data_IF_893844161970
#
_entry.id   IF_893844161970
#
_cell.length_a   1.000
_cell.length_b   1.000
_cell.length_c   1.000
_cell.angle_alpha   90.00
_cell.angle_beta   90.00
_cell.angle_gamma   90.00
#
_symmetry.space_group_name_H-M   'P 1'
#
loop_
_entity.id
_entity.type
_entity.pdbx_description
1 polymer ?
#
# COMPACT_ATOMS: atom_id res chain seq x y z
N UNK A 1 7.52 -10.24 -61.69
CA UNK A 1 8.72 -9.93 -60.60
C UNK A 1 8.18 -8.89 -60.36
N UNK A 2 7.69 -8.82 -58.98
CA UNK A 2 7.69 -7.48 -58.28
C UNK A 2 7.31 -7.73 -56.66
N UNK A 3 8.05 -7.51 -56.05
CA UNK A 3 8.08 -7.59 -54.55
C UNK A 3 7.48 -7.04 -53.69
N UNK A 4 6.42 -7.62 -53.29
CA UNK A 4 5.37 -7.26 -52.30
C UNK A 4 6.25 -7.22 -50.52
N UNK A 5 6.94 -6.02 -50.34
CA UNK A 5 7.28 -5.50 -48.84
C UNK A 5 6.44 -6.32 -48.14
N UNK A 6 6.71 -7.08 -47.22
CA UNK A 6 6.42 -7.49 -45.71
C UNK A 6 6.62 -6.86 -45.08
N UNK A 7 5.38 -5.46 -44.98
CA UNK A 7 6.02 -4.87 -43.91
C UNK A 7 5.89 -5.28 -42.16
N UNK A 8 6.47 -6.10 -41.78
CA UNK A 8 6.34 -6.09 -40.56
C UNK A 8 5.80 -5.42 -39.28
N UNK A 9 4.43 -5.16 -39.12
CA UNK A 9 3.84 -5.28 -38.19
C UNK A 9 4.61 -4.76 -36.84
N UNK A 10 5.43 -4.15 -36.16
CA UNK A 10 5.66 -4.15 -34.60
C UNK A 10 4.76 -4.85 -33.75
N UNK A 11 5.34 -5.61 -33.06
CA UNK A 11 4.09 -6.30 -31.75
C UNK A 11 3.52 -4.95 -30.83
N UNK A 12 2.29 -4.69 -31.12
CA UNK A 12 1.91 -3.58 -29.92
C UNK A 12 1.43 -4.26 -28.79
N UNK A 13 2.86 -3.45 -27.91
CA UNK A 13 2.69 -3.65 -26.33
C UNK A 13 0.87 -3.36 -25.80
N UNK A 14 0.66 -5.06 -25.68
CA UNK A 14 -0.47 -4.80 -24.90
C UNK A 14 -0.55 -4.34 -23.69
N UNK A 15 0.79 -4.25 -22.87
CA UNK A 15 0.58 -3.51 -21.94
C UNK A 15 2.30 -3.06 -21.31
N UNK A 16 2.21 -1.30 -21.96
CA UNK A 16 3.68 -1.06 -21.52
C UNK A 16 4.03 -0.75 -20.32
N UNK A 17 5.50 -0.77 -19.91
CA UNK A 17 5.97 -0.90 -18.40
C UNK A 17 5.42 1.02 -18.04
N UNK A 18 5.50 0.35 -16.80
CA UNK A 18 4.73 1.98 -15.89
C UNK A 18 5.64 2.39 -15.10
N UNK A 19 5.38 3.77 -15.33
CA UNK A 19 6.15 5.22 -14.31
C UNK A 19 5.70 4.68 -12.72
N UNK A 20 6.70 3.92 -11.83
CA UNK A 20 6.07 3.59 -10.58
C UNK A 20 5.90 5.16 -10.13
N UNK A 21 4.48 5.06 -9.29
CA UNK A 21 4.47 6.54 -8.54
C UNK A 21 3.81 5.63 -7.41
N UNK A 22 4.80 5.34 -6.46
CA UNK A 22 4.45 4.87 -4.52
C UNK A 22 2.88 5.02 -4.46
N UNK A 23 2.04 4.00 -4.03
CA UNK A 23 1.44 4.17 -3.71
C UNK A 23 0.88 4.72 -2.05
N UNK A 24 0.30 6.47 -2.58
CA UNK A 24 -0.04 7.39 -1.00
C UNK A 24 -0.34 6.64 0.02
N UNK A 25 -1.07 5.57 0.06
CA UNK A 25 -1.59 5.26 1.66
C UNK A 25 -0.44 4.77 2.72
N UNK A 26 -0.21 5.07 3.23
CA UNK A 26 1.10 4.46 3.93
C UNK A 26 0.59 3.08 4.39
N UNK A 27 1.01 1.85 3.76
CA UNK A 27 0.95 0.55 4.79
C UNK A 27 0.61 1.03 5.99
N UNK A 28 -0.33 0.75 6.84
CA UNK A 28 -0.25 0.83 8.38
C UNK A 28 0.99 -0.52 9.01
N UNK A 29 1.56 -0.90 8.65
CA UNK A 29 2.57 -1.69 8.83
C UNK A 29 3.74 -1.54 8.74
N UNK A 30 3.98 -0.78 7.69
CA UNK A 30 5.37 0.08 6.59
C UNK A 30 5.96 0.90 7.42
N UNK A 31 6.31 0.14 9.06
CA UNK A 31 7.04 1.14 10.06
C UNK A 31 8.58 1.65 8.69
N UNK A 32 8.49 3.14 8.25
CA UNK A 32 9.52 3.72 7.58
C UNK A 32 10.88 3.09 8.52
N UNK A 33 11.68 2.56 8.00
CA UNK A 33 13.15 2.13 8.45
C UNK A 33 14.20 3.33 8.81
N UNK A 34 13.47 4.77 8.99
CA UNK A 34 14.40 5.93 9.17
C UNK A 34 14.29 6.31 10.36
N UNK A 35 14.02 5.69 11.33
CA UNK A 35 14.28 6.06 13.06
C UNK A 35 15.36 5.58 13.07
N UNK A 36 16.48 7.03 13.09
CA UNK A 36 17.24 6.80 14.43
C UNK A 36 16.62 7.09 15.59
N UNK A 37 17.23 6.07 16.36
CA UNK A 37 16.67 6.48 17.87
C UNK A 37 17.11 7.64 18.36
N UNK A 38 16.51 8.84 18.46
CA UNK A 38 16.87 10.15 18.86
C UNK A 38 15.41 10.39 19.35
N UNK A 39 14.82 10.52 20.66
CA UNK A 39 13.93 11.00 21.25
C UNK A 39 13.76 12.16 21.24
N UNK A 40 12.37 13.44 20.37
CA UNK A 40 12.49 14.34 20.55
C UNK A 40 11.48 15.04 21.83
N UNK A 41 11.76 15.38 22.69
CA UNK A 41 11.16 16.16 23.81
C UNK A 41 9.90 16.94 23.35
N UNK A 42 8.34 16.77 23.82
CA UNK A 42 7.15 17.08 23.53
C UNK A 42 7.08 18.44 23.49
N UNK A 43 7.29 18.60 22.16
CA UNK A 43 6.89 19.93 21.24
C UNK A 43 5.34 19.83 20.77
N UNK A 44 4.59 21.79 21.92
CA UNK A 44 3.15 21.55 21.08
C UNK A 44 2.40 20.73 20.09
N UNK A 45 1.34 20.47 20.56
CA UNK A 45 0.67 19.45 19.36
C UNK A 45 -0.12 20.88 18.30
N UNK A 46 0.60 21.22 16.93
CA UNK A 46 0.08 21.54 15.81
C UNK A 46 -0.69 21.37 15.48
N UNK A 47 -1.69 21.70 15.24
CA UNK A 47 -3.44 22.24 14.96
C UNK A 47 -3.74 21.17 13.78
N UNK A 48 -2.37 20.81 12.67
CA UNK A 48 -2.79 20.54 11.43
C UNK A 48 -2.63 18.97 11.23
N UNK A 49 -2.83 18.74 9.98
CA UNK A 49 -2.65 17.33 8.99
C UNK A 49 -1.37 16.97 8.91
N UNK A 50 -0.53 16.24 9.38
CA UNK A 50 0.55 15.93 8.61
C UNK A 50 0.48 14.66 8.36
N UNK A 51 0.52 13.85 7.13
CA UNK A 51 0.04 12.42 6.49
C UNK A 51 1.28 11.85 6.95
N UNK A 52 2.75 12.20 6.84
CA UNK A 52 3.79 11.82 6.95
C UNK A 52 3.93 11.13 8.62
N UNK A 53 3.06 11.30 9.37
CA UNK A 53 2.85 11.14 10.73
C UNK A 53 2.10 10.13 11.33
N UNK A 54 2.37 9.32 11.92
CA UNK A 54 1.49 8.61 12.92
C UNK A 54 0.14 9.50 13.27
N UNK A 55 -1.00 8.82 13.32
CA UNK A 55 -2.00 9.20 13.60
C UNK A 55 -1.81 9.74 14.91
N UNK A 56 -2.09 10.43 15.67
CA UNK A 56 -2.00 11.02 16.86
C UNK A 56 -2.39 9.62 18.01
N UNK A 57 -1.98 9.27 19.32
CA UNK A 57 -2.62 8.27 19.78
C UNK A 57 -4.08 9.13 20.57
N UNK A 58 -4.75 8.33 20.65
CA UNK A 58 -6.25 8.87 21.34
C UNK A 58 -5.80 9.54 22.45
N UNK A 59 -6.49 10.81 22.96
CA UNK A 59 -5.82 11.21 24.54
C UNK A 59 -5.87 10.51 25.80
N UNK A 60 -5.11 10.17 26.26
CA UNK A 60 -4.80 9.49 27.34
C UNK A 60 -6.07 9.96 28.27
N UNK A 61 -6.52 8.36 28.92
CA UNK A 61 -7.82 8.67 29.80
C UNK A 61 -7.65 9.40 30.82
N UNK A 62 -8.50 10.59 30.69
CA UNK A 62 -8.70 11.52 31.74
C UNK A 62 -9.96 10.52 32.68
N UNK A 63 -9.85 10.01 33.98
CA UNK A 63 -11.13 9.16 34.94
C UNK A 63 -12.29 9.69 34.29
N UNK A 64 -12.88 8.37 33.38
CA UNK A 64 -14.29 8.44 32.67
C UNK A 64 -14.83 7.53 34.03
N UNK A 65 -15.58 8.29 34.72
CA UNK A 65 -16.26 7.80 35.67
C UNK A 65 -17.51 7.05 35.55
N UNK A 66 -17.90 6.80 33.93
CA UNK A 66 -18.98 6.02 33.60
C UNK A 66 -19.11 5.13 32.18
N UNK A 67 -18.17 5.03 32.50
CA UNK A 67 -17.78 3.12 31.22
C UNK A 67 -18.79 2.19 31.13
N UNK A 68 -19.68 2.08 30.54
CA UNK A 68 -20.47 1.16 30.05
C UNK A 68 -19.10 -0.05 30.55
N UNK A 69 -19.93 -1.16 31.10
CA UNK A 69 -19.01 -2.72 30.84
C UNK A 69 -19.59 -3.11 29.87
N UNK A 70 -18.99 -3.46 28.76
CA UNK A 70 -19.23 -4.40 27.50
C UNK A 70 -18.44 -5.07 27.52
N UNK A 71 -19.46 -6.60 27.78
CA UNK A 71 -19.06 -7.91 27.16
C UNK A 71 -19.45 -8.64 26.10
N UNK A 72 -17.98 -9.13 25.30
CA UNK A 72 -18.60 -9.48 23.86
C UNK A 72 -17.67 -11.08 23.49
N UNK A 73 -18.39 -11.87 24.13
CA UNK A 73 -17.69 -13.80 24.23
C UNK A 73 -17.82 -13.86 22.73
N UNK A 74 -18.74 -13.53 21.94
CA UNK A 74 -18.81 -13.98 20.51
C UNK A 74 -18.02 -13.42 19.88
N UNK A 75 -16.73 -12.39 20.17
CA UNK A 75 -15.83 -11.95 19.41
C UNK A 75 -14.25 -13.22 19.50
N UNK A 76 -14.82 -13.92 20.45
CA UNK A 76 -13.38 -15.16 20.50
C UNK A 76 -13.63 -16.53 20.12
N UNK A 77 -14.94 -16.45 19.45
CA UNK A 77 -15.31 -17.97 19.29
C UNK A 77 -14.49 -18.55 17.82
N UNK A 78 -13.71 -19.37 17.87
CA UNK A 78 -13.25 -19.97 16.88
C UNK A 78 -13.71 -20.09 15.98
N UNK A 79 -15.14 -20.01 15.70
CA UNK A 79 -16.32 -20.45 14.82
C UNK A 79 -16.15 -19.52 13.80
N UNK A 80 -15.84 -17.95 14.14
CA UNK A 80 -15.50 -16.68 13.62
C UNK A 80 -14.91 -16.51 12.67
N UNK A 81 -13.53 -17.84 12.44
CA UNK A 81 -12.61 -17.41 11.53
C UNK A 81 -12.55 -18.70 10.30
N UNK A 82 -12.02 -18.48 9.16
CA UNK A 82 -11.82 -19.50 8.33
C UNK A 82 -10.43 -19.88 8.59
N UNK A 83 -10.50 -21.34 7.88
CA UNK A 83 -9.29 -21.72 7.66
C UNK A 83 -8.26 -20.99 6.52
N UNK A 84 -7.03 -21.12 6.70
CA UNK A 84 -6.38 -20.44 5.63
C UNK A 84 -5.61 -21.72 5.00
N UNK A 85 -5.73 -21.53 3.48
CA UNK A 85 -4.97 -22.21 2.74
C UNK A 85 -3.72 -22.28 2.84
N UNK A 86 -2.79 -23.56 2.91
CA UNK A 86 -1.52 -23.77 2.74
C UNK A 86 -1.15 -23.85 1.37
N UNK A 87 -1.36 -23.59 0.31
CA UNK A 87 -1.30 -23.16 -1.12
C UNK A 87 -0.95 -21.48 -1.40
N UNK A 88 -0.52 -21.46 -2.37
CA UNK A 88 -0.34 -19.95 -2.89
C UNK A 88 -0.10 -20.07 -4.48
N UNK A 89 -0.13 -18.52 -5.24
CA UNK A 89 0.06 -18.66 -6.80
C UNK A 89 1.39 -19.14 -7.03
N UNK A 90 2.40 -18.46 -6.28
CA UNK A 90 3.76 -18.91 -6.51
C UNK A 90 4.27 -20.08 -6.51
N UNK A 91 3.47 -21.15 -5.82
CA UNK A 91 4.01 -22.51 -5.72
C UNK A 91 3.36 -23.38 -7.20
N UNK A 92 2.51 -22.69 -7.26
CA UNK A 92 1.20 -22.87 -8.51
C UNK A 92 2.80 -23.16 -9.65
N UNK A 93 3.27 -21.54 -10.10
CA UNK A 93 3.96 -21.34 -10.87
C UNK A 93 5.11 -21.77 -10.78
N UNK A 94 5.63 -22.47 -9.92
CA UNK A 94 6.90 -23.47 -9.50
C UNK A 94 6.75 -24.68 -10.30
N UNK A 95 5.40 -25.41 -9.88
CA UNK A 95 4.76 -26.66 -9.76
C UNK A 95 5.16 -26.86 -11.80
N UNK A 96 4.47 -25.64 -12.27
CA UNK A 96 4.04 -25.53 -13.72
C UNK A 96 5.39 -25.62 -14.45
N UNK A 97 6.73 -24.42 -14.44
CA UNK A 97 7.52 -24.26 -14.86
C UNK A 97 8.67 -24.61 -14.62
N UNK A 98 9.12 -25.14 -13.30
CA UNK A 98 10.48 -25.31 -12.77
C UNK A 98 10.89 -26.73 -12.55
N UNK A 99 11.22 -27.33 -13.63
CA UNK A 99 11.99 -28.91 -13.58
C UNK A 99 13.23 -28.93 -13.33
N UNK A 100 13.88 -29.95 -12.86
CA UNK A 100 13.00 -31.22 -12.28
C UNK A 100 12.72 -30.64 -10.90
N UNK A 101 12.01 -31.53 -9.89
CA UNK A 101 11.20 -30.41 -8.56
C UNK A 101 12.59 -29.85 -7.59
N UNK A 102 13.63 -30.77 -7.81
CA UNK A 102 15.01 -30.12 -6.93
C UNK A 102 15.15 -28.90 -6.87
N UNK A 103 15.27 -27.77 -8.01
CA UNK A 103 15.53 -26.80 -8.27
C UNK A 103 14.43 -25.74 -7.90
N UNK A 104 13.30 -26.57 -7.49
CA UNK A 104 12.08 -25.46 -6.71
C UNK A 104 12.79 -24.72 -5.13
N UNK A 105 12.60 -23.69 -5.13
CA UNK A 105 13.01 -22.81 -3.77
C UNK A 105 12.15 -23.60 -2.63
N UNK A 106 12.80 -23.73 -1.66
CA UNK A 106 11.38 -24.46 -0.76
C UNK A 106 10.69 -22.69 -0.44
N UNK A 107 9.29 -22.93 -0.27
CA UNK A 107 8.49 -21.99 0.64
C UNK A 107 7.85 -22.48 1.48
N UNK A 108 7.75 -21.64 2.79
CA UNK A 108 6.90 -22.02 3.97
C UNK A 108 5.35 -21.33 3.41
N UNK A 109 4.63 -22.28 3.44
CA UNK A 109 3.11 -22.22 3.07
C UNK A 109 2.34 -22.99 4.46
N UNK A 110 3.31 -23.24 5.24
CA UNK A 110 2.54 -23.95 6.78
C UNK A 110 2.12 -22.85 7.34
N UNK A 111 2.46 -21.80 7.57
CA UNK A 111 1.88 -20.54 8.40
C UNK A 111 2.04 -20.79 10.06
N UNK A 112 3.39 -21.95 10.35
CA UNK A 112 3.78 -21.93 11.74
C UNK A 112 4.46 -20.57 12.21
N UNK A 113 3.88 -20.38 13.70
CA UNK A 113 4.44 -18.97 14.00
C UNK A 113 5.19 -19.30 15.54
N UNK A 114 4.91 -20.33 15.97
CA UNK A 114 6.02 -20.42 17.49
C UNK A 114 6.79 -20.11 17.70
N UNK A 115 7.92 -20.62 16.69
CA UNK A 115 9.41 -20.51 16.58
C UNK A 115 9.85 -18.91 15.78
N UNK A 116 9.13 -18.42 15.57
CA UNK A 116 9.81 -16.86 15.38
C UNK A 116 8.92 -15.66 15.92
N UNK A 117 9.95 -14.60 16.06
CA UNK A 117 9.45 -13.75 16.91
C UNK A 117 8.42 -12.70 15.42
N UNK A 118 7.54 -11.58 15.92
CA UNK A 118 6.76 -10.85 15.35
C UNK A 118 7.09 -10.07 14.34
N UNK A 119 7.98 -9.19 14.68
CA UNK A 119 9.20 -8.60 13.79
C UNK A 119 10.02 -8.74 12.88
N UNK A 120 10.16 -10.16 13.00
CA UNK A 120 10.89 -11.51 11.58
C UNK A 120 9.76 -12.16 11.01
N UNK A 121 8.60 -12.30 11.33
CA UNK A 121 7.45 -12.24 10.74
C UNK A 121 7.18 -11.14 10.05
N UNK A 122 6.67 -10.08 10.36
CA UNK A 122 6.81 -9.04 9.31
C UNK A 122 7.68 -8.77 8.33
N UNK A 123 8.80 -8.21 9.00
CA UNK A 123 9.97 -8.56 7.58
C UNK A 123 10.02 -9.07 6.61
N UNK A 124 9.79 -10.78 6.93
CA UNK A 124 9.46 -11.44 5.83
C UNK A 124 8.50 -11.48 5.60
N UNK A 125 7.41 -11.16 5.51
CA UNK A 125 6.07 -11.30 4.07
C UNK A 125 5.89 -12.33 5.02
N UNK A 126 5.72 -12.70 5.93
CA UNK A 126 4.82 -14.03 6.85
C UNK A 126 3.71 -14.11 6.96
N UNK A 127 2.75 -13.61 5.74
CA UNK A 127 1.17 -13.15 6.33
C UNK A 127 0.51 -14.45 6.77
N UNK A 128 0.89 -15.37 6.33
CA UNK A 128 -0.04 -16.88 6.98
C UNK A 128 0.43 -16.75 8.43
N UNK A 129 1.58 -16.91 9.02
CA UNK A 129 2.24 -17.28 10.20
C UNK A 129 1.57 -15.91 11.13
N UNK A 130 1.50 -14.55 10.93
CA UNK A 130 0.71 -13.49 11.42
C UNK A 130 -0.62 -13.63 11.55
N UNK A 131 -1.50 -14.39 10.50
CA UNK A 131 -2.82 -14.26 10.43
C UNK A 131 -3.39 -15.82 11.72
N UNK A 132 -2.65 -16.36 11.86
CA UNK A 132 -2.89 -17.62 12.54
C UNK A 132 -1.96 -17.39 13.73
N UNK A 133 -1.41 -16.57 14.06
CA UNK A 133 -1.04 -16.29 15.53
C UNK A 133 -2.41 -15.38 16.00
N UNK A 134 -2.53 -13.89 15.38
CA UNK A 134 -3.44 -13.54 15.77
C UNK A 134 -5.18 -14.00 16.01
N UNK A 135 -5.54 -15.09 15.25
CA UNK A 135 -6.63 -16.15 15.15
C UNK A 135 -6.45 -17.13 16.42
N UNK A 136 -4.74 -17.18 17.21
CA UNK A 136 -5.02 -17.98 18.28
C UNK A 136 -5.01 -17.25 19.46
N UNK A 137 -4.60 -15.68 19.60
CA UNK A 137 -4.20 -15.00 20.78
C UNK A 137 -5.54 -14.69 20.69
N UNK A 138 -6.55 -14.15 19.71
CA UNK A 138 -7.85 -14.26 20.07
C UNK A 138 -8.82 -14.72 20.79
N UNK A 139 -8.88 -16.58 20.16
CA UNK A 139 -9.54 -17.35 20.88
C UNK A 139 -8.71 -17.61 22.53
N UNK A 140 -7.70 -17.33 22.70
CA UNK A 140 -7.37 -17.47 24.12
C UNK A 140 -7.24 -16.26 24.91
N UNK A 141 -7.62 -15.09 24.18
CA UNK A 141 -7.76 -13.63 24.72
C UNK A 141 -9.06 -13.74 26.07
N UNK A 142 -8.99 -13.15 27.22
CA UNK A 142 -9.64 -12.44 27.44
C UNK A 142 -11.23 -11.67 27.39
N UNK A 143 -12.38 -11.78 26.77
CA UNK A 143 -12.83 -11.27 26.28
C UNK A 143 -13.64 -9.99 26.73
N UNK A 144 -13.01 -9.68 27.87
CA UNK A 144 -13.30 -8.05 29.05
C UNK A 144 -11.92 -7.66 28.53
N UNK A 145 -11.28 -7.94 27.61
CA UNK A 145 -10.10 -7.35 26.74
C UNK A 145 -10.42 -6.55 25.73
N UNK A 146 -11.10 -6.09 25.46
CA UNK A 146 -11.94 -5.34 24.25
C UNK A 146 -10.70 -4.97 23.38
N UNK A 147 -10.04 -4.42 23.92
CA UNK A 147 -9.15 -3.27 23.01
C UNK A 147 -8.12 -4.70 22.48
N UNK A 148 -7.59 -5.55 22.95
CA UNK A 148 -6.66 -6.24 22.41
C UNK A 148 -7.06 -7.27 21.58
N UNK A 149 -8.42 -7.25 21.96
CA UNK A 149 -9.09 -8.21 21.03
C UNK A 149 -9.53 -7.49 19.74
N UNK A 150 -9.91 -6.70 19.71
CA UNK A 150 -10.08 -5.57 18.32
C UNK A 150 -9.25 -5.61 17.47
N UNK A 151 -7.81 -5.07 18.44
CA UNK A 151 -6.40 -4.75 17.78
C UNK A 151 -5.99 -6.75 17.13
N UNK A 152 -6.03 -7.38 17.60
CA UNK A 152 -5.76 -8.75 16.83
C UNK A 152 -6.68 -9.02 16.31
N UNK A 153 -8.13 -8.75 15.81
CA UNK A 153 -8.82 -8.59 14.99
C UNK A 153 -8.37 -8.02 13.57
N UNK A 154 -7.89 -6.63 14.02
CA UNK A 154 -7.65 -5.93 12.78
C UNK A 154 -6.85 -6.59 12.55
N UNK A 155 -5.23 -6.96 13.17
CA UNK A 155 -4.08 -7.59 12.40
C UNK A 155 -4.76 -8.90 11.99
N UNK A 156 -5.65 -9.97 11.94
CA UNK A 156 -6.43 -10.94 11.49
C UNK A 156 -6.10 -10.61 9.67
N UNK A 157 -7.38 -9.62 9.96
CA UNK A 157 -8.00 -8.87 8.50
C UNK A 157 -7.21 -8.26 7.71
N UNK A 158 -6.49 -7.70 8.02
CA UNK A 158 -4.98 -6.83 7.57
C UNK A 158 -3.93 -8.17 6.91
N UNK A 159 -3.52 -9.57 7.68
CA UNK A 159 -2.82 -10.39 7.34
C UNK A 159 -3.60 -11.11 6.01
N UNK A 160 -5.22 -11.31 5.87
CA UNK A 160 -5.71 -12.14 5.40
C UNK A 160 -6.15 -11.24 4.11
N UNK A 161 -5.79 -9.90 3.97
CA UNK A 161 -6.15 -8.99 2.55
C UNK A 161 -4.73 -9.02 2.26
N UNK A 162 -3.62 -8.72 2.44
CA UNK A 162 -2.30 -9.32 2.00
C UNK A 162 -2.43 -10.10 1.64
N UNK A 163 -2.64 -11.43 1.78
CA UNK A 163 -3.04 -12.67 1.17
C UNK A 163 -3.54 -12.93 0.17
N UNK A 164 -4.20 -11.78 0.26
CA UNK A 164 -5.46 -11.40 -1.27
C UNK A 164 -6.29 -12.79 -0.87
N UNK A 165 -6.88 -13.19 0.20
CA UNK A 165 -8.16 -13.75 0.63
C UNK A 165 -9.29 -13.24 0.67
N UNK A 166 -9.48 -11.95 -0.18
CA UNK A 166 -10.58 -11.40 -0.32
C UNK A 166 -11.80 -12.11 0.68
N UNK A 167 -12.04 -13.29 -0.04
CA UNK A 167 -13.30 -13.78 0.35
C UNK A 167 -13.73 -14.06 1.68
N UNK A 168 -12.31 -14.94 2.55
CA UNK A 168 -11.94 -15.18 3.58
C UNK A 168 -12.23 -14.13 4.52
N UNK A 169 -11.23 -12.78 4.44
CA UNK A 169 -11.33 -11.37 4.87
C UNK A 169 -12.82 -10.67 5.07
N UNK A 170 -14.04 -10.97 3.70
CA UNK A 170 -14.55 -10.48 4.00
C UNK A 170 -15.86 -11.31 4.93
N UNK A 171 -15.93 -12.42 5.06
CA UNK A 171 -16.69 -13.53 5.86
C UNK A 171 -16.50 -12.91 7.17
N UNK A 172 -14.85 -13.16 7.68
CA UNK A 172 -14.52 -12.66 8.56
C UNK A 172 -15.01 -11.42 9.30
N UNK A 173 -14.58 -10.57 8.41
CA UNK A 173 -15.29 -9.07 8.94
C UNK A 173 -16.61 -8.59 9.42
N UNK A 174 -17.26 -9.37 8.28
CA UNK A 174 -18.85 -9.68 8.13
C UNK A 174 -19.26 -10.12 9.46
N UNK A 175 -19.05 -11.43 9.87
CA UNK A 175 -18.87 -11.88 11.51
C UNK A 175 -18.45 -10.96 12.33
N UNK A 176 -17.03 -10.38 12.08
CA UNK A 176 -16.87 -9.19 13.54
C UNK A 176 -18.18 -8.34 13.74
N UNK A 177 -18.68 -7.32 13.14
CA UNK A 177 -19.48 -6.56 12.53
C UNK A 177 -20.61 -6.72 12.94
N UNK A 178 -21.27 -8.56 12.76
CA UNK A 178 -22.64 -8.32 13.10
C UNK A 178 -22.65 -8.83 14.62
N UNK A 179 -21.18 -8.91 15.15
CA UNK A 179 -21.26 -9.05 16.67
C UNK A 179 -21.38 -7.85 17.36
N UNK A 180 -20.40 -6.77 16.62
CA UNK A 180 -20.63 -5.57 16.72
C UNK A 180 -21.62 -4.45 17.12
N UNK A 181 -22.50 -4.73 15.63
CA UNK A 181 -24.01 -4.47 15.39
C UNK A 181 -25.00 -4.94 16.87
N UNK A 182 -24.76 -6.21 17.06
CA UNK A 182 -26.02 -6.47 17.93
C UNK A 182 -25.79 -5.76 19.15
N UNK A 183 -25.10 -5.29 19.51
CA UNK A 183 -24.91 -4.81 21.10
C UNK A 183 -26.14 -3.83 21.09
N UNK A 184 -26.92 -4.24 22.36
CA UNK A 184 -27.53 -3.50 22.96
C UNK A 184 -27.11 -2.94 24.50
N UNK A 185 -27.82 -2.13 25.15
CA UNK A 185 -28.56 -1.19 24.35
C UNK A 185 -28.09 -0.04 23.23
N UNK A 186 -28.36 0.83 22.52
CA UNK A 186 -28.24 1.67 21.83
C UNK A 186 -26.99 2.69 21.90
N UNK A 187 -27.19 3.26 23.35
CA UNK A 187 -25.95 3.83 23.87
C UNK A 187 -24.68 3.60 24.22
N UNK A 188 -24.57 2.16 23.75
CA UNK A 188 -23.37 1.38 24.63
C UNK A 188 -23.19 1.02 23.89
N UNK A 189 -23.63 0.46 22.10
CA UNK A 189 -23.27 0.84 20.75
C UNK A 189 -22.39 2.20 20.54
N UNK A 190 -23.10 2.91 21.00
CA UNK A 190 -22.67 3.83 20.27
C UNK A 190 -21.40 4.50 20.79
N UNK A 191 -21.38 3.93 22.29
CA UNK A 191 -19.55 3.91 22.68
C UNK A 191 -18.56 3.27 22.34
N UNK A 192 -19.28 1.81 22.14
CA UNK A 192 -18.19 0.88 21.58
C UNK A 192 -17.60 1.70 19.94
N UNK A 193 -18.60 1.78 19.21
CA UNK A 193 -17.98 2.51 18.02
C UNK A 193 -17.76 3.53 18.05
N UNK A 194 -17.62 4.82 18.63
CA UNK A 194 -17.31 6.09 19.16
C UNK A 194 -15.75 5.90 19.91
N UNK A 195 -15.52 5.09 20.79
CA UNK A 195 -14.40 5.34 21.87
C UNK A 195 -13.58 3.74 21.98
N UNK A 196 -13.57 2.54 21.48
CA UNK A 196 -13.19 1.55 21.61
C UNK A 196 -12.97 0.92 20.44
N UNK A 197 -13.47 0.40 19.13
CA UNK A 197 -13.30 0.39 18.07
C UNK A 197 -12.19 1.38 16.93
N UNK A 198 -11.53 0.36 17.06
CA UNK A 198 -10.08 0.94 15.92
C UNK A 198 -10.61 1.12 14.48
N UNK A 199 -10.49 2.45 14.07
CA UNK A 199 -10.68 3.36 13.18
C UNK A 199 -10.45 2.71 11.75
N UNK A 200 -9.71 1.77 11.90
CA UNK A 200 -9.08 1.26 10.74
C UNK A 200 -9.75 -0.48 10.38
N UNK A 201 -10.76 -0.75 11.51
CA UNK A 201 -11.66 -1.77 11.20
C UNK A 201 -12.97 -0.70 10.33
N UNK A 202 -13.19 0.38 11.09
CA UNK A 202 -14.40 0.93 9.91
C UNK A 202 -13.63 0.89 8.51
N UNK A 203 -12.69 1.70 8.57
CA UNK A 203 -11.65 1.51 6.93
C UNK A 203 -11.87 0.28 6.03
N UNK A 204 -11.53 -0.88 6.73
CA UNK A 204 -11.62 -2.13 6.52
C UNK A 204 -13.28 -2.68 6.01
N UNK A 205 -14.05 -2.20 7.08
CA UNK A 205 -15.25 -2.90 6.40
C UNK A 205 -15.89 -1.99 4.90
N UNK A 206 -15.46 -1.03 5.02
CA UNK A 206 -16.10 -0.27 3.78
C UNK A 206 -15.08 -0.96 2.60
N UNK A 207 -13.96 -1.44 2.61
CA UNK A 207 -13.21 -2.08 1.52
C UNK A 207 -13.79 -3.45 1.25
N UNK A 208 -14.83 -4.22 2.10
CA UNK A 208 -15.52 -5.48 1.49
C UNK A 208 -16.79 -5.04 0.34
N UNK A 209 -16.91 -3.54 -0.06
CA UNK A 209 -17.45 -3.30 -1.00
C UNK A 209 -16.87 -3.25 -2.30
N UNK A 210 -15.15 -2.70 -1.89
CA UNK A 210 -14.44 -2.57 -2.98
C UNK A 210 -14.15 -4.15 -3.86
N UNK A 211 -13.85 -5.00 -2.78
CA UNK A 211 -13.59 -6.72 -2.98
C UNK A 211 -14.56 -7.44 -3.69
N UNK A 212 -15.94 -6.65 -3.39
CA UNK A 212 -17.35 -7.06 -4.02
C UNK A 212 -17.42 -6.67 -5.47
N UNK A 213 -16.67 -5.64 -5.80
CA UNK A 213 -16.80 -4.97 -7.23
C UNK A 213 -17.39 -4.05 -6.84
N UNK A 214 -18.16 -3.56 -6.28
CA UNK A 214 -19.32 -2.25 -5.82
C UNK A 214 -18.44 -0.93 -5.47
N UNK A 215 -18.03 -0.58 -6.78
CA UNK A 215 -16.86 0.50 -6.49
C UNK A 215 -17.75 1.88 -6.26
N UNK A 216 -18.99 2.19 -6.33
CA UNK A 216 -19.89 2.73 -6.44
C UNK A 216 -20.54 2.90 -4.73
N UNK A 217 -20.99 1.92 -4.14
CA UNK A 217 -21.25 1.66 -2.84
C UNK A 217 -19.95 1.82 -2.14
N UNK A 218 -18.60 1.77 -2.66
CA UNK A 218 -17.47 2.03 -1.26
C UNK A 218 -17.33 3.44 -1.75
N UNK A 219 -17.39 4.03 -2.69
CA UNK A 219 -17.33 5.62 -2.66
C UNK A 219 -18.24 6.27 -1.70
N UNK A 220 -19.47 5.76 -1.50
CA UNK A 220 -20.77 6.32 -0.65
C UNK A 220 -20.06 5.74 0.64
N UNK A 221 -19.59 4.70 1.12
CA UNK A 221 -19.26 4.25 2.79
C UNK A 221 -17.94 5.07 2.76
N UNK A 222 -16.99 5.23 2.20
CA UNK A 222 -15.91 5.95 2.32
C UNK A 222 -16.46 7.47 2.44
N UNK A 223 -17.27 8.33 2.06
CA UNK A 223 -17.76 9.60 1.72
C UNK A 223 -18.51 9.52 3.35
N UNK A 224 -19.15 8.86 3.99
CA UNK A 224 -19.76 8.53 5.29
C UNK A 224 -18.92 8.94 6.29
N UNK A 225 -17.50 7.70 6.05
CA UNK A 225 -16.15 8.10 6.96
C UNK A 225 -15.91 9.62 7.26
N UNK A 226 -15.43 10.08 5.72
CA UNK A 226 -15.14 11.33 5.94
C UNK A 226 -15.91 12.43 6.25
N UNK A 227 -17.33 12.05 6.31
CA UNK A 227 -18.41 13.00 6.97
C UNK A 227 -18.43 12.81 8.42
N UNK A 228 -18.00 11.46 9.03
CA UNK A 228 -17.67 11.38 10.51
C UNK A 228 -16.37 12.20 10.81
N UNK A 229 -15.58 12.06 9.67
CA UNK A 229 -14.44 13.00 10.64
C UNK A 229 -14.25 14.19 10.92
N UNK A 230 -14.89 14.92 9.46
CA UNK A 230 -15.42 15.88 9.33
C UNK A 230 -16.37 16.70 10.67
N UNK A 231 -17.34 15.64 11.28
CA UNK A 231 -18.23 16.19 12.02
C UNK A 231 -17.54 16.28 13.68
N UNK A 232 -16.62 14.93 13.77
CA UNK A 232 -15.81 14.74 15.24
C UNK A 232 -14.49 15.59 15.14
N UNK A 233 -14.12 16.21 13.84
CA UNK A 233 -13.34 17.14 14.04
C UNK A 233 -13.51 18.34 14.40
N UNK A 234 -14.72 18.90 13.70
CA UNK A 234 -15.50 20.40 14.46
C UNK A 234 -16.18 20.01 15.66
N UNK A 235 -16.40 19.35 15.78
CA UNK A 235 -17.22 19.23 17.59
C UNK A 235 -16.16 19.55 18.89
N UNK A 236 -15.06 19.07 18.49
CA UNK A 236 -14.09 18.76 19.59
C UNK A 236 -12.74 20.12 19.61
N UNK A 237 -12.70 21.05 19.15
CA UNK A 237 -11.70 22.36 18.61
C UNK A 237 -11.47 23.09 20.18
N UNK A 238 -12.80 22.91 21.11
CA UNK A 238 -12.18 24.06 22.48
C UNK A 238 -11.99 22.67 23.92
N UNK A 239 -12.68 21.56 23.48
CA UNK A 239 -12.67 20.81 24.65
C UNK A 239 -11.84 19.55 24.63
N UNK A 240 -11.19 19.56 23.24
CA UNK A 240 -10.03 18.46 23.18
C UNK A 240 -9.22 18.31 22.12
N UNK A 241 -8.34 19.51 21.73
CA UNK A 241 -7.40 19.83 20.50
C UNK A 241 -6.54 18.79 19.95
N UNK A 242 -6.13 17.40 20.80
CA UNK A 242 -5.85 16.51 20.67
C UNK A 242 -6.24 15.45 19.87
N UNK A 243 -7.65 15.39 20.60
CA UNK A 243 -8.46 14.68 19.62
C UNK A 243 -9.28 15.28 17.90
N UNK A 244 -9.32 16.63 17.97
CA UNK A 244 -9.55 17.45 16.76
C UNK A 244 -8.44 17.45 15.93
N UNK A 245 -7.12 16.90 16.04
CA UNK A 245 -6.02 16.62 15.60
C UNK A 245 -5.65 15.48 14.57
N UNK A 246 -6.32 14.36 15.67
CA UNK A 246 -6.27 13.31 14.83
C UNK A 246 -7.65 13.22 14.09
N UNK A 247 -9.00 13.21 14.40
CA UNK A 247 -9.88 13.25 13.61
C UNK A 247 -9.44 13.89 11.96
N UNK A 248 -9.06 15.27 11.83
CA UNK A 248 -8.13 15.76 10.77
C UNK A 248 -7.66 14.92 9.91
N UNK A 249 -6.84 14.30 10.81
CA UNK A 249 -5.51 13.65 10.05
C UNK A 249 -6.33 11.86 9.42
N UNK A 250 -7.05 11.13 10.44
CA UNK A 250 -8.00 10.58 9.99
C UNK A 250 -8.71 11.14 8.56
N UNK A 251 -9.56 12.00 8.81
CA UNK A 251 -10.56 12.79 7.69
C UNK A 251 -9.43 12.91 6.28
N UNK A 252 -8.16 13.66 6.41
CA UNK A 252 -6.75 13.70 5.38
C UNK A 252 -6.64 12.02 4.76
N UNK A 253 -6.13 11.39 5.80
CA UNK A 253 -5.81 9.87 5.02
C UNK A 253 -7.24 9.35 4.42
N UNK A 254 -8.50 9.02 5.00
CA UNK A 254 -9.88 8.61 4.31
C UNK A 254 -10.21 9.25 2.48
N UNK A 255 -9.45 10.69 2.39
CA UNK A 255 -9.42 11.68 1.41
C UNK A 255 -8.28 10.82 0.67
N UNK A 256 -7.32 10.35 0.76
CA UNK A 256 -6.59 10.21 -0.08
C UNK A 256 -7.08 8.62 -0.01
N UNK A 257 -7.46 7.91 0.28
CA UNK A 257 -8.42 6.52 -0.25
C UNK A 257 -8.99 6.70 -1.22
N UNK A 258 -10.37 7.36 -0.72
CA UNK A 258 -11.13 8.04 -2.20
C UNK A 258 -10.67 8.45 -3.21
N UNK A 259 -9.70 9.48 -3.22
CA UNK A 259 -8.66 9.87 -4.28
C UNK A 259 -8.54 8.83 -5.11
N UNK A 260 -7.36 7.88 -4.57
CA UNK A 260 -7.21 6.49 -5.03
C UNK A 260 -8.34 5.55 -5.54
N UNK A 261 -9.55 5.49 -4.93
CA UNK A 261 -10.38 4.91 -5.92
C UNK A 261 -10.91 5.94 -6.74
N UNK A 262 -11.08 6.95 -6.89
CA UNK A 262 -11.37 7.99 -8.25
C UNK A 262 -10.47 7.59 -9.22
N UNK A 263 -9.45 7.51 -9.00
CA UNK A 263 -7.94 7.22 -9.75
C UNK A 263 -8.64 5.86 -10.36
N UNK A 264 -8.67 4.99 -10.10
CA UNK A 264 -9.03 3.56 -10.82
C UNK A 264 -10.12 3.96 -11.39
N UNK A 265 -11.06 4.38 -11.11
CA UNK A 265 -12.24 4.89 -11.95
C UNK A 265 -11.77 6.01 -13.10
N UNK A 266 -10.88 6.34 -12.93
CA UNK A 266 -10.47 7.36 -14.31
C UNK A 266 -10.90 8.97 -14.00
N UNK A 267 -11.61 9.15 -12.62
CA UNK A 267 -12.10 10.35 -12.49
C UNK A 267 -11.36 11.21 -11.77
N UNK A 268 -10.16 11.59 -12.71
CA UNK A 268 -9.05 12.72 -12.05
C UNK A 268 -9.36 13.59 -11.66
N UNK A 269 -10.28 14.87 -12.08
CA UNK A 269 -11.21 16.21 -11.85
C UNK A 269 -11.43 15.88 -10.57
N UNK A 270 -12.44 14.74 -10.08
CA UNK A 270 -12.85 14.71 -8.73
C UNK A 270 -11.73 14.39 -7.59
N UNK A 271 -10.82 13.61 -8.01
CA UNK A 271 -9.73 13.17 -7.02
C UNK A 271 -8.94 14.37 -6.77
N UNK A 272 -8.90 15.30 -8.09
CA UNK A 272 -7.85 16.46 -7.67
C UNK A 272 -8.37 17.34 -6.90
N UNK A 273 -9.50 17.70 -7.42
CA UNK A 273 -10.85 18.63 -6.34
C UNK A 273 -11.11 18.37 -5.15
N UNK A 274 -10.76 17.04 -4.65
CA UNK A 274 -10.95 16.52 -3.16
C UNK A 274 -9.77 16.97 -2.27
N UNK A 275 -8.57 17.00 -3.01
CA UNK A 275 -7.37 16.65 -2.51
C UNK A 275 -6.70 18.05 -2.14
N UNK A 276 -6.77 19.29 -3.45
CA UNK A 276 -6.43 20.32 -3.58
C UNK A 276 -6.89 21.24 -1.71
N UNK A 277 -8.03 21.36 -1.52
CA UNK A 277 -7.74 21.70 0.29
C UNK A 277 -7.07 21.62 0.93
N UNK A 278 -6.42 20.31 0.51
CA UNK A 278 -5.55 20.19 1.93
C UNK A 278 -4.18 20.24 1.45
N UNK A 279 -3.81 20.61 0.31
CA UNK A 279 -2.80 21.46 -0.31
C UNK A 279 -2.27 22.93 0.17
N UNK A 280 -3.70 23.22 0.70
CA UNK A 280 -4.16 24.82 1.14
C UNK A 280 -4.01 25.16 2.07
N UNK A 281 -4.34 24.39 3.15
CA UNK A 281 -3.79 24.13 4.51
C UNK A 281 -2.27 24.58 4.56
N UNK A 282 -2.87 24.87 6.28
CA UNK A 282 -1.47 25.90 6.86
C UNK A 282 -0.07 25.41 6.96
N UNK A 283 0.02 24.15 7.01
CA UNK A 283 1.23 23.29 6.62
C UNK A 283 0.94 21.93 6.00
N UNK A 284 0.66 22.01 4.70
CA UNK A 284 1.02 21.02 3.45
C UNK A 284 2.06 20.34 3.19
N UNK A 285 2.57 19.25 3.77
CA UNK A 285 3.17 18.24 3.56
C UNK A 285 4.12 18.21 1.90
N UNK A 286 5.43 18.15 1.65
CA UNK A 286 5.94 18.52 0.58
C UNK A 286 5.29 16.53 -0.62
N UNK A 287 5.63 16.09 0.41
CA UNK A 287 5.23 14.67 0.00
C UNK A 287 3.46 14.25 -0.32
N UNK A 288 2.45 15.41 0.06
CA UNK A 288 1.18 15.33 -0.34
C UNK A 288 1.05 16.35 -1.56
N UNK A 289 2.13 17.72 -1.40
CA UNK A 289 1.98 18.29 -2.70
C UNK A 289 2.19 17.66 -3.71
N UNK A 290 3.41 16.82 -3.91
CA UNK A 290 3.87 15.79 -5.05
C UNK A 290 3.17 14.77 -5.26
N UNK A 291 2.12 14.49 -4.31
CA UNK A 291 1.12 13.79 -4.48
C UNK A 291 0.23 13.92 -5.32
N UNK A 292 -0.43 14.91 -5.50
CA UNK A 292 -1.99 16.10 -6.12
C UNK A 292 -0.91 16.41 -7.47
N UNK A 293 0.32 16.68 -7.46
CA UNK A 293 1.21 16.62 -9.12
C UNK A 293 1.12 15.23 -9.45
N UNK A 294 1.59 14.30 -8.95
CA UNK A 294 1.60 13.06 -9.69
C UNK A 294 0.03 12.76 -10.27
N UNK A 295 -0.89 13.05 -9.32
CA UNK A 295 -2.08 12.74 -9.57
C UNK A 295 -2.34 13.54 -11.16
N UNK A 296 -1.73 14.70 -11.02
CA UNK A 296 -2.00 15.98 -12.21
C UNK A 296 -1.26 15.71 -13.78
N UNK A 297 -0.43 14.67 -13.23
CA UNK A 297 0.26 14.08 -14.37
C UNK A 297 -0.02 12.87 -14.85
N UNK A 298 -1.09 12.26 -14.30
CA UNK A 298 -1.51 11.12 -14.68
C UNK A 298 -2.63 11.07 -15.64
N UNK A 299 -3.18 12.41 -14.93
CA UNK A 299 -4.57 12.97 -15.54
C UNK A 299 -3.83 14.18 -17.19
N UNK A 300 -3.08 13.86 -17.36
CA UNK A 300 -2.64 15.08 -18.26
C UNK A 300 -2.18 16.47 -18.32
N UNK A 301 -2.63 16.88 -16.81
CA UNK A 301 -2.19 18.06 -16.40
C UNK A 301 -1.07 18.56 -16.24
N UNK A 302 -0.57 18.59 -16.94
CA UNK A 302 1.03 18.96 -17.25
C UNK A 302 1.23 20.04 -16.57
N UNK A 303 0.80 21.42 -16.89
CA UNK A 303 0.57 22.39 -16.15
C UNK A 303 0.52 22.67 -14.78
N UNK A 304 -0.32 22.14 -14.12
CA UNK A 304 -0.73 22.06 -12.74
C UNK A 304 -0.33 21.25 -11.98
N UNK A 305 0.36 20.19 -12.67
CA UNK A 305 1.18 19.48 -12.02
C UNK A 305 3.02 20.06 -11.70
N UNK A 306 2.91 20.44 -12.64
CA UNK A 306 4.34 21.70 -12.83
C UNK A 306 4.57 22.47 -11.64
N UNK A 307 3.36 23.12 -11.84
CA UNK A 307 2.88 24.41 -10.61
C UNK A 307 3.33 23.50 -9.23
N UNK A 308 2.59 22.69 -8.75
CA UNK A 308 2.56 22.17 -7.32
C UNK A 308 3.87 21.27 -7.22
N UNK A 309 5.01 21.07 -8.44
CA UNK A 309 6.43 20.60 -7.96
C UNK A 309 7.26 21.92 -8.03
N UNK A 310 6.72 22.93 -8.34
CA UNK A 310 7.62 24.49 -8.28
C UNK A 310 7.31 24.67 -6.50
N UNK A 311 6.31 24.64 -6.09
CA UNK A 311 5.86 24.71 -5.29
C UNK A 311 7.09 23.56 -4.07
N UNK A 312 6.88 22.38 -4.30
CA UNK A 312 7.57 21.77 -3.38
C UNK A 312 9.18 21.85 -3.60
N UNK A 313 10.03 22.54 -4.62
CA UNK A 313 10.97 22.77 -5.00
C UNK A 313 11.73 24.02 -4.43
N UNK A 314 10.71 24.85 -3.65
CA UNK A 314 10.76 26.10 -3.00
C UNK A 314 10.79 25.86 -1.41
N UNK A 315 10.44 24.26 -1.21
CA UNK A 315 9.97 24.01 0.04
C UNK A 315 11.41 23.40 0.91
N UNK A 316 11.74 23.97 2.12
CA UNK A 316 13.10 24.19 2.15
C UNK A 316 12.82 22.66 3.24
N UNK A 317 11.50 21.86 3.67
CA UNK A 317 11.09 20.61 4.25
C UNK A 317 11.83 19.59 3.15
N UNK A 318 11.07 19.74 1.95
CA UNK A 318 11.60 18.79 1.29
C UNK A 318 13.14 17.88 1.12
N UNK A 319 12.89 16.66 0.66
CA UNK A 319 14.65 16.42 0.65
C UNK A 319 15.19 16.19 -0.76
N UNK A 320 15.94 16.37 -1.26
CA UNK A 320 16.67 16.63 -1.97
C UNK A 320 16.32 15.37 -3.37
N UNK A 321 16.05 14.29 -2.60
CA UNK A 321 15.74 12.74 -3.46
C UNK A 321 14.07 13.07 -3.99
N UNK A 322 13.31 13.97 -3.20
CA UNK A 322 12.09 14.32 -3.61
C UNK A 322 11.77 14.99 -4.58
N UNK A 323 12.94 16.30 -4.36
CA UNK A 323 12.68 17.05 -5.59
C UNK A 323 13.29 16.49 -6.78
N UNK A 324 14.55 16.03 -6.60
CA UNK A 324 15.17 14.89 -7.99
C UNK A 324 13.76 13.66 -8.54
N UNK A 325 13.08 13.46 -8.03
CA UNK A 325 12.05 12.50 -8.47
C UNK A 325 10.74 13.37 -9.20
N UNK A 326 10.45 14.80 -8.33
CA UNK A 326 9.30 15.31 -9.02
C UNK A 326 9.63 15.66 -10.23
N UNK A 327 11.36 16.01 -10.11
CA UNK A 327 11.99 16.67 -11.52
C UNK A 327 11.83 15.71 -12.97
N UNK A 328 13.06 14.09 -12.23
CA UNK A 328 12.47 13.43 -13.37
C UNK A 328 11.41 12.79 -13.78
N UNK A 329 10.18 13.01 -13.03
CA UNK A 329 8.46 12.76 -13.48
C UNK A 329 8.24 13.34 -14.29
N UNK A 330 8.42 14.99 -14.04
CA UNK A 330 8.01 15.84 -14.79
C UNK A 330 8.40 15.15 -16.21
N UNK A 331 9.92 15.59 -16.05
CA UNK A 331 10.35 15.80 -17.00
C UNK A 331 10.48 14.29 -18.01
N UNK A 332 9.67 13.09 -18.17
CA UNK A 332 9.02 11.88 -18.51
C UNK A 332 7.96 12.07 -18.58
N UNK A 333 7.11 13.13 -18.31
CA UNK A 333 6.08 13.56 -18.76
C UNK A 333 5.64 14.30 -19.77
N UNK A 334 6.67 15.01 -19.93
CA UNK A 334 7.26 16.17 -21.12
C UNK A 334 8.08 15.41 -22.15
N UNK A 335 8.53 14.12 -22.48
CA UNK A 335 8.91 13.25 -23.13
C UNK A 335 10.82 13.22 -23.35
N UNK A 336 11.31 14.41 -22.00
CA UNK A 336 12.24 14.60 -21.88
C UNK A 336 13.08 13.12 -21.35
N UNK A 337 13.52 12.01 -22.33
CA UNK A 337 13.96 10.45 -21.41
C UNK A 337 15.23 11.05 -20.94
N UNK A 338 16.12 11.72 -21.70
CA UNK A 338 17.59 11.91 -21.97
C UNK A 338 17.71 12.83 -20.13
N UNK A 339 16.96 13.77 -20.09
CA UNK A 339 16.84 14.61 -19.04
C UNK A 339 16.79 13.52 -17.83
N UNK A 340 15.62 12.91 -17.99
CA UNK A 340 14.93 12.35 -16.55
C UNK A 340 16.25 10.86 -16.29
N UNK A 341 16.80 10.51 -17.61
CA UNK A 341 17.76 9.21 -17.17
C UNK A 341 18.94 10.52 -16.56
N UNK A 342 19.08 11.44 -16.29
CA UNK A 342 20.65 11.95 -16.25
C UNK A 342 20.29 12.54 -14.28
N UNK A 343 18.92 12.88 -13.97
CA UNK A 343 18.67 13.55 -12.78
C UNK A 343 18.42 11.88 -12.14
N UNK A 344 17.77 10.89 -12.50
CA UNK A 344 17.94 9.44 -11.93
C UNK A 344 18.36 9.24 -11.60
N UNK A 345 20.02 8.96 -12.57
CA UNK A 345 21.08 8.83 -12.54
C UNK A 345 22.02 9.14 -11.53
N UNK A 346 21.92 10.63 -11.23
CA UNK A 346 22.70 11.39 -10.02
C UNK A 346 22.04 11.26 -8.99
N UNK A 347 20.38 10.90 -8.74
CA UNK A 347 20.23 10.34 -7.27
C UNK A 347 20.94 9.26 -6.79
N UNK A 348 20.77 8.32 -7.49
CA UNK A 348 20.98 6.58 -7.50
C UNK A 348 22.52 6.26 -7.23
N UNK A 349 23.26 7.51 -7.09
CA UNK A 349 24.94 8.17 -7.07
C UNK A 349 25.05 8.03 -6.07
N UNK A 350 23.60 8.48 -5.28
CA UNK A 350 23.54 9.22 -3.57
C UNK A 350 22.58 8.41 -2.89
N UNK A 351 21.86 7.70 -3.36
CA UNK A 351 20.89 6.80 -2.70
C UNK A 351 20.62 5.36 -3.44
N UNK A 352 21.53 4.49 -3.60
CA UNK A 352 21.63 3.42 -4.44
C UNK A 352 20.47 2.44 -4.78
N UNK A 353 20.19 2.31 -2.93
CA UNK A 353 18.86 1.57 -2.35
C UNK A 353 17.35 2.05 -3.23
N UNK A 354 17.08 3.23 -3.77
CA UNK A 354 15.70 4.02 -4.06
C UNK A 354 15.43 3.33 -5.28
N UNK A 355 14.27 1.97 -4.82
CA UNK A 355 14.50 1.31 -5.93
C UNK A 355 13.02 1.98 -6.94
N UNK A 356 12.83 3.06 -6.39
CA UNK A 356 11.34 3.42 -7.23
C UNK A 356 11.92 4.22 -8.30
N UNK A 357 13.61 4.63 -7.96
CA UNK A 357 14.27 5.59 -8.84
C UNK A 357 14.99 4.73 -9.88
N UNK A 358 15.25 3.30 -9.41
CA UNK A 358 15.68 1.92 -10.38
C UNK A 358 14.54 1.64 -11.15
N UNK A 359 13.44 1.65 -10.62
CA UNK A 359 12.62 1.50 -11.55
C UNK A 359 11.83 2.20 -13.03
N UNK A 360 12.30 3.55 -12.40
CA UNK A 360 12.09 4.86 -13.30
C UNK A 360 13.15 5.42 -14.38
N UNK A 361 14.18 5.11 -13.79
CA UNK A 361 15.57 4.85 -14.68
C UNK A 361 15.32 3.97 -15.89
N UNK A 362 14.79 2.15 -15.30
CA UNK A 362 14.63 1.44 -16.48
C UNK A 362 13.32 1.94 -16.99
N UNK A 363 12.41 2.51 -16.77
CA UNK A 363 11.41 3.00 -17.97
C UNK A 363 11.98 4.14 -18.99
N UNK A 364 12.87 5.13 -18.38
CA UNK A 364 13.33 6.29 -19.69
C UNK A 364 14.06 5.56 -20.41
N UNK A 365 15.21 4.42 -19.77
CA UNK A 365 16.33 3.97 -20.68
C UNK A 365 15.08 3.04 -21.84
N UNK A 366 13.97 2.69 -21.64
CA UNK A 366 13.15 1.88 -22.55
C UNK A 366 12.73 2.92 -23.54
N UNK A 367 11.99 4.25 -22.99
CA UNK A 367 11.39 5.24 -23.95
C UNK A 367 13.02 5.71 -24.64
N UNK A 368 14.17 5.47 -24.50
CA UNK A 368 15.18 6.19 -25.59
C UNK A 368 15.54 4.94 -26.44
N UNK A 369 14.85 3.19 -26.56
CA UNK A 369 15.19 1.95 -27.11
C UNK A 369 16.42 1.77 -26.25
N UNK A 370 16.94 2.09 -24.84
CA UNK A 370 18.06 1.15 -24.67
C UNK A 370 17.59 -0.09 -23.83
N UNK A 371 17.05 -0.89 -24.35
CA UNK A 371 16.36 -1.73 -23.64
C UNK A 371 17.59 -2.74 -23.04
N UNK A 372 18.42 -3.05 -23.42
CA UNK A 372 19.86 -3.83 -22.98
C UNK A 372 20.27 -2.90 -20.99
N UNK A 373 19.79 -1.67 -21.30
CA UNK A 373 20.51 -1.22 -20.42
C UNK A 373 19.32 -0.83 -19.13
N UNK A 374 18.19 -0.43 -19.78
CA UNK A 374 16.99 -0.79 -18.27
C UNK A 374 17.19 -2.05 -17.79
N UNK A 375 17.31 -3.27 -18.60
CA UNK A 375 17.47 -4.70 -18.11
C UNK A 375 18.57 -5.35 -17.28
N UNK A 376 19.85 -4.15 -17.34
CA UNK A 376 21.13 -4.57 -16.74
C UNK A 376 20.85 -3.37 -15.27
N UNK A 377 20.12 -2.54 -15.36
CA UNK A 377 19.92 -1.47 -14.76
C UNK A 377 18.85 -2.54 -13.17
N UNK A 378 17.65 -3.07 -13.93
CA UNK A 378 16.70 -3.46 -12.72
C UNK A 378 17.67 -4.95 -12.27
N UNK A 379 18.46 -6.20 -13.17
CA UNK A 379 18.88 -7.25 -12.84
C UNK A 379 20.30 -6.77 -11.43
N UNK A 380 20.76 -5.61 -12.00
CA UNK A 380 21.72 -5.15 -10.50
C UNK A 380 21.12 -5.01 -9.16
N UNK A 381 20.25 -4.24 -9.19
CA UNK A 381 19.28 -3.81 -8.47
C UNK A 381 18.35 -5.02 -7.75
N UNK A 382 18.32 -6.07 -8.12
CA UNK A 382 17.55 -7.38 -7.97
C UNK A 382 18.56 -8.31 -7.67
N UNK A 383 19.87 -8.25 -7.56
CA UNK A 383 21.22 -8.88 -7.33
C UNK A 383 21.56 -8.43 -6.29
N UNK A 384 21.68 -6.86 -5.79
CA UNK A 384 22.18 -6.22 -4.85
C UNK A 384 21.21 -6.11 -3.79
N UNK A 385 19.73 -6.38 -3.95
CA UNK A 385 18.84 -6.75 -2.57
C UNK A 385 17.42 -7.26 -3.11
N UNK A 386 17.47 -8.38 -3.05
CA UNK A 386 16.95 -9.27 -3.65
C UNK A 386 15.15 -9.36 -2.83
N UNK A 387 15.59 -9.96 -1.28
CA UNK A 387 14.34 -9.06 -0.47
C UNK A 387 13.37 -8.07 -0.89
N UNK A 388 14.56 -6.80 -1.01
CA UNK A 388 13.54 -5.31 -1.09
C UNK A 388 12.79 -5.17 -2.47
N UNK A 389 13.77 -5.49 -3.48
CA UNK A 389 12.54 -5.35 -5.02
C UNK A 389 11.66 -6.44 -5.45
N UNK A 390 11.83 -7.83 -4.50
CA UNK A 390 10.78 -8.94 -5.01
C UNK A 390 9.32 -8.54 -4.82
N UNK A 391 9.01 -7.77 -3.84
CA UNK A 391 8.02 -7.29 -3.26
C UNK A 391 7.34 -6.43 -3.80
N UNK A 392 8.17 -5.44 -4.53
CA UNK A 392 7.67 -4.79 -5.37
C UNK A 392 6.96 -4.89 -6.89
N UNK A 393 5.64 -5.17 -6.74
CA UNK A 393 5.29 -5.84 -7.84
C UNK A 393 5.36 -4.89 -9.31
N UNK A 394 5.51 -3.75 -9.26
CA UNK A 394 5.92 -2.79 -10.57
C UNK A 394 7.42 -3.33 -11.00
N UNK A 395 7.89 -2.95 -9.64
CA UNK A 395 9.54 -3.51 -10.45
C UNK A 395 9.37 -4.98 -11.10
N UNK A 396 8.69 -5.98 -10.64
CA UNK A 396 8.82 -7.17 -11.48
C UNK A 396 8.45 -7.45 -12.47
N UNK A 397 6.71 -6.05 -12.58
CA UNK A 397 6.46 -6.08 -13.86
C UNK A 397 7.13 -5.87 -15.01
N UNK A 398 7.77 -4.31 -14.58
CA UNK A 398 8.62 -3.50 -15.51
C UNK A 398 10.20 -4.96 -15.89
N UNK A 399 10.50 -5.42 -15.19
CA UNK A 399 11.69 -6.57 -15.34
C UNK A 399 10.89 -7.26 -16.05
N UNK A 400 9.56 -8.24 -15.99
CA UNK A 400 9.32 -9.13 -17.15
C UNK A 400 8.88 -8.04 -18.45
N UNK A 401 8.24 -7.25 -17.88
CA UNK A 401 8.29 -6.81 -19.77
C UNK A 401 9.44 -6.50 -20.60
N UNK A 402 10.12 -5.91 -19.91
CA UNK A 402 11.67 -5.94 -20.63
C UNK A 402 12.47 -7.14 -20.96
N UNK A 403 12.30 -8.19 -20.41
CA UNK A 403 12.44 -9.71 -20.85
C UNK A 403 11.37 -10.44 -21.84
N UNK A 404 10.07 -9.67 -21.79
CA UNK A 404 9.51 -10.28 -23.00
C UNK A 404 9.75 -9.51 -24.45
N UNK A 405 10.34 -8.23 -24.08
CA UNK A 405 10.86 -7.31 -25.23
C UNK A 405 11.96 -8.10 -26.07
N UNK A 406 12.89 -8.75 -25.33
CA UNK A 406 13.74 -9.36 -25.51
C UNK A 406 14.02 -10.79 -25.77
N UNK A 407 13.06 -10.99 -26.63
CA UNK A 407 12.69 -12.13 -27.38
C UNK A 407 13.44 -13.52 -27.18
N UNK A 408 14.84 -13.60 -27.52
CA UNK A 408 15.80 -14.53 -27.70
C UNK A 408 15.75 -14.99 -26.15
N UNK A 409 15.87 -14.74 -24.73
CA UNK A 409 16.29 -15.09 -23.74
C UNK A 409 15.19 -14.96 -22.91
N UNK A 410 14.01 -14.57 -22.85
CA UNK A 410 12.75 -13.83 -22.15
C UNK A 410 12.49 -15.17 -21.10
N UNK A 411 11.82 -16.41 -21.98
CA UNK A 411 11.45 -17.37 -21.24
C UNK A 411 12.37 -18.07 -19.84
N UNK A 412 13.72 -18.00 -20.34
CA UNK A 412 14.66 -18.34 -19.57
C UNK A 412 14.81 -17.45 -18.15
N UNK A 413 15.03 -16.34 -18.47
CA UNK A 413 15.09 -15.03 -17.86
C UNK A 413 14.08 -14.56 -16.55
N UNK A 414 12.58 -15.07 -17.43
CA UNK A 414 11.26 -15.19 -16.07
C UNK A 414 11.67 -16.64 -15.64
N UNK A 415 12.47 -17.36 -16.07
CA UNK A 415 12.43 -19.00 -14.99
C UNK A 415 13.43 -18.25 -13.81
N UNK A 416 14.15 -17.96 -13.93
CA UNK A 416 15.40 -17.72 -13.33
C UNK A 416 14.66 -16.56 -11.57
N UNK A 417 14.26 -15.56 -12.80
CA UNK A 417 13.29 -14.35 -12.17
C UNK A 417 12.64 -15.15 -10.98
N UNK A 418 11.60 -15.96 -11.22
CA UNK A 418 10.40 -16.84 -10.51
C UNK A 418 10.96 -17.54 -9.41
N UNK A 419 12.18 -18.12 -9.41
CA UNK A 419 13.23 -18.77 -8.49
C UNK A 419 13.70 -17.68 -7.43
N UNK A 420 14.27 -16.33 -7.76
CA UNK A 420 14.30 -15.76 -7.12
C UNK A 420 13.24 -15.22 -5.93
N UNK A 421 12.48 -14.83 -6.92
CA UNK A 421 10.83 -14.42 -6.67
C UNK A 421 10.21 -15.53 -5.21
N UNK A 422 10.24 -16.53 -5.40
CA UNK A 422 9.97 -17.65 -4.66
C UNK A 422 11.09 -17.65 -3.66
N UNK A 423 12.62 -16.96 -3.41
CA UNK A 423 12.82 -17.73 -2.59
C UNK A 423 12.72 -16.50 -1.45
N UNK A 424 12.48 -14.98 -2.21
CA UNK A 424 12.61 -13.86 -1.33
C UNK A 424 11.38 -13.07 -0.38
N UNK A 425 10.23 -13.52 -1.74
CA UNK A 425 9.22 -12.52 -1.77
C UNK A 425 7.94 -12.76 -0.22
N UNK A 426 8.39 -14.36 0.46
CA UNK A 426 7.55 -14.48 1.39
C UNK A 426 6.27 -14.30 0.63
N UNK A 427 4.86 -14.27 1.77
CA UNK A 427 3.70 -14.09 1.10
C UNK A 427 2.74 -13.18 -0.02
N UNK A 428 1.67 -12.97 0.04
CA UNK A 428 0.77 -12.08 -0.46
C UNK A 428 1.06 -11.45 -1.92
N UNK A 429 2.35 -11.87 -2.13
CA UNK A 429 2.58 -11.20 -3.64
C UNK A 429 2.25 -11.30 -4.89
N UNK A 430 1.13 -10.80 -5.84
CA UNK A 430 0.75 -10.71 -6.90
C UNK A 430 1.30 -11.75 -7.97
N UNK A 431 1.10 -12.95 -8.75
CA UNK A 431 1.95 -13.82 -9.68
C UNK A 431 2.02 -13.08 -10.72
N UNK A 432 0.32 -12.11 -10.91
CA UNK A 432 0.37 -11.64 -12.48
C UNK A 432 1.69 -10.67 -12.88
N UNK A 433 2.21 -10.32 -11.80
CA UNK A 433 3.51 -9.50 -12.01
C UNK A 433 4.93 -10.05 -12.93
N UNK A 434 4.76 -11.12 -12.75
CA UNK A 434 5.70 -12.41 -13.01
C UNK A 434 5.44 -12.09 -15.22
N UNK A 435 3.98 -11.64 -15.28
CA UNK A 435 3.39 -12.23 -16.99
C UNK A 435 3.53 -13.76 -17.16
N UNK A 436 3.43 -14.45 -16.26
CA UNK A 436 3.19 -16.13 -16.47
C UNK A 436 1.84 -16.65 -16.18
N UNK A 437 1.84 -17.80 -17.53
CA UNK A 437 0.45 -18.86 -16.81
C UNK A 437 0.13 -18.57 -15.87
N UNK A 438 -0.84 -18.74 -14.47
CA UNK A 438 -1.08 -20.02 -13.66
C UNK A 438 -1.58 -21.39 -13.97
N UNK A 439 -2.69 -20.84 -14.71
CA UNK A 439 -3.45 -22.07 -15.36
C UNK A 439 -3.73 -21.56 -16.82
#
# INVERSE_FOLDING_TARGET
MSDSDDVQQEPILTNPPEVYVEPQVPDPFLIDSDASDDEPEPTAPSATANLNKDVPPPPSESEEEDAPEIYLPGLVLPTMFLPIPNTDPITTLLNKYIHPPERRPARDVSGEWQKTNFHTLVMTNSWRALARMARDRIVTADPEDLVLVLGLWYLRLACLSRLRLFNQTSVECTNLFSVLNAVEPPETKSYLFDKMLPFELEVMYTRLKYWAGDHLGYLDALSGLLRKCKIKAKRSPKLDPTASAMWKERGARVSLIIASQLMEMKEFGASTKLLEPLCNQAEPTPSLRSAVARIYLQAGYIQKAHAHFSLVEQDSEASESMKDMNRALLACANGEWENATNILTNLLEREPENFVAVNNLSVSLLSQGKLRQGIETLEKALSASPASVVTAEPFLFNLSTLYELRSATATQKKLDLLIEVAKWSGDGLKASCLKMSGN
#
